data_IF_755965379739
#
_entry.id   IF_755965379739
#
_cell.length_a   1.000
_cell.length_b   1.000
_cell.length_c   1.000
_cell.angle_alpha   90.00
_cell.angle_beta   90.00
_cell.angle_gamma   90.00
#
_symmetry.space_group_name_H-M   'P 1'
#
loop_
_entity.id
_entity.type
_entity.pdbx_description
1 polymer ?
#
# COMPACT_ATOMS: atom_id res chain seq x y z
N UNK A 1 5.83 3.87 1.67
CA UNK A 1 6.49 3.45 0.53
C UNK A 1 5.15 2.92 -0.64
N UNK A 2 5.29 3.56 -1.83
CA UNK A 2 4.61 3.08 -3.10
C UNK A 2 5.37 1.73 -3.76
N UNK A 3 4.79 1.05 -3.66
CA UNK A 3 4.96 -0.77 -4.20
C UNK A 3 4.51 -0.24 -5.87
N UNK A 4 5.19 -1.38 -6.65
CA UNK A 4 4.55 -1.72 -8.05
C UNK A 4 4.33 -3.12 -8.06
N UNK A 5 5.52 -3.61 -7.62
CA UNK A 5 5.75 -5.10 -7.60
C UNK A 5 6.17 -5.97 -6.37
N UNK A 6 6.23 -7.28 -6.62
CA UNK A 6 6.57 -8.22 -5.70
C UNK A 6 8.07 -7.87 -5.19
N UNK A 7 8.85 -7.12 -6.08
CA UNK A 7 10.39 -7.24 -5.84
C UNK A 7 10.69 -6.10 -4.77
N UNK A 8 10.20 -4.55 -5.45
CA UNK A 8 9.95 -3.74 -4.26
C UNK A 8 9.67 -3.64 -3.52
N UNK A 9 8.16 -4.59 -2.75
CA UNK A 9 7.62 -4.76 -1.42
C UNK A 9 8.41 -5.71 -0.92
N UNK A 10 9.25 -6.54 -1.25
CA UNK A 10 10.38 -7.59 -0.59
C UNK A 10 11.38 -6.55 -0.01
N UNK A 11 11.58 -5.85 -1.06
CA UNK A 11 12.72 -5.37 -0.47
C UNK A 11 12.75 -4.09 0.43
N UNK A 12 11.22 -3.33 0.75
CA UNK A 12 10.96 -2.44 1.45
C UNK A 12 10.67 -3.68 2.97
N UNK A 13 10.23 -4.29 2.69
CA UNK A 13 10.44 -5.24 3.99
C UNK A 13 11.69 -5.59 4.76
N UNK A 14 12.74 -6.28 4.34
CA UNK A 14 13.93 -6.35 4.06
C UNK A 14 14.74 -5.27 4.79
N UNK A 15 14.82 -4.31 4.37
CA UNK A 15 15.24 -2.94 4.49
C UNK A 15 14.58 -2.08 5.89
N UNK A 16 13.13 -1.89 6.27
CA UNK A 16 12.40 -1.82 7.75
C UNK A 16 12.74 -2.69 8.85
N UNK A 17 12.75 -4.09 8.04
CA UNK A 17 12.99 -5.20 10.02
C UNK A 17 12.17 -4.80 10.31
N UNK A 18 12.33 -5.26 11.98
CA UNK A 18 11.68 -5.24 13.38
C UNK A 18 11.21 -3.71 13.37
N UNK A 19 11.51 -2.74 13.04
CA UNK A 19 10.84 -1.33 12.66
C UNK A 19 9.45 -1.17 12.06
N UNK A 20 9.58 -2.08 10.67
CA UNK A 20 8.01 -2.64 9.59
C UNK A 20 7.95 -1.04 9.04
N UNK A 21 7.24 -1.53 8.05
CA UNK A 21 6.72 -0.57 7.23
C UNK A 21 5.61 -0.29 6.39
N UNK A 22 5.00 0.81 6.05
CA UNK A 22 3.81 0.97 5.38
C UNK A 22 3.67 0.92 3.83
N UNK A 23 3.38 -0.24 3.20
CA UNK A 23 3.42 -0.34 1.91
C UNK A 23 1.58 0.23 1.16
N UNK A 24 2.45 1.39 0.21
CA UNK A 24 0.87 1.65 -0.73
C UNK A 24 0.99 0.97 -2.11
N UNK A 25 -0.16 0.72 -2.53
CA UNK A 25 0.40 0.89 -3.85
C UNK A 25 0.35 2.18 -4.78
N UNK A 26 0.38 2.07 -6.06
CA UNK A 26 0.70 3.20 -7.23
C UNK A 26 -0.77 3.56 -6.99
N UNK A 27 -0.94 5.04 -7.19
CA UNK A 27 -1.88 5.54 -7.22
C UNK A 27 -3.25 5.41 -8.07
N UNK A 28 -4.54 5.00 -7.35
CA UNK A 28 -5.31 4.03 -8.32
C UNK A 28 -5.32 2.83 -8.76
N UNK A 29 -4.43 2.12 -7.96
CA UNK A 29 -3.99 0.93 -8.47
C UNK A 29 -5.54 -0.03 -8.16
N UNK A 30 -6.50 0.25 -7.35
CA UNK A 30 -7.13 -0.55 -7.63
C UNK A 30 -8.05 -0.49 -8.84
N UNK A 31 -8.46 0.52 -9.42
CA UNK A 31 -8.91 0.99 -10.38
C UNK A 31 -8.86 0.40 -11.59
N UNK A 32 -7.37 0.05 -11.93
CA UNK A 32 -6.88 -0.96 -13.03
C UNK A 32 -6.43 -2.06 -12.80
N UNK A 33 -5.73 -2.65 -11.62
CA UNK A 33 -5.41 -3.53 -11.23
C UNK A 33 -6.18 -4.69 -10.14
N UNK A 34 -7.47 -3.71 -9.40
CA UNK A 34 -8.04 -4.65 -8.80
C UNK A 34 -7.08 -4.68 -7.09
N UNK A 35 -8.03 -4.96 -6.52
CA UNK A 35 -7.63 -5.34 -4.80
C UNK A 35 -7.01 -6.56 -5.22
N UNK A 36 -6.96 -7.75 -6.07
CA UNK A 36 -6.40 -9.15 -5.97
C UNK A 36 -5.03 -9.37 -6.56
N UNK A 37 -4.60 -8.03 -7.29
CA UNK A 37 -3.25 -7.67 -7.73
C UNK A 37 -2.61 -7.24 -6.15
N UNK A 38 -2.81 -6.62 -5.47
CA UNK A 38 -2.32 -6.10 -4.54
C UNK A 38 -2.10 -7.07 -3.33
N UNK A 39 -2.68 -7.65 -3.24
CA UNK A 39 -2.82 -8.93 -2.23
C UNK A 39 -1.84 -10.19 -2.57
N UNK A 40 -1.84 -10.25 -3.97
CA UNK A 40 -0.81 -10.97 -4.62
C UNK A 40 0.06 -10.75 -4.02
N UNK A 41 1.30 -9.07 -4.34
CA UNK A 41 2.33 -8.43 -4.21
C UNK A 41 2.33 -8.91 -2.68
N UNK A 42 1.87 -8.46 -1.53
CA UNK A 42 1.60 -8.36 -0.27
C UNK A 42 2.04 -10.02 -0.52
N UNK A 43 1.18 -10.60 -0.33
CA UNK A 43 1.58 -12.11 -0.44
C UNK A 43 3.13 -12.79 -0.59
N UNK A 44 3.47 -12.78 -2.12
CA UNK A 44 4.68 -12.45 -2.39
C UNK A 44 5.78 -12.14 -1.29
N UNK A 45 5.75 -10.61 -1.37
CA UNK A 45 6.91 -9.80 0.10
C UNK A 45 6.50 -10.89 1.01
N UNK A 46 5.83 -11.03 1.72
CA UNK A 46 5.42 -11.64 2.93
C UNK A 46 6.01 -13.30 2.97
N UNK A 47 5.58 -13.56 1.94
CA UNK A 47 6.56 -14.97 2.09
C UNK A 47 8.31 -14.77 1.71
N UNK A 48 8.71 -13.60 0.68
CA UNK A 48 9.62 -13.73 1.11
C UNK A 48 10.68 -12.79 2.39
N UNK A 49 9.97 -12.33 2.81
CA UNK A 49 10.68 -11.51 4.11
C UNK A 49 9.52 -12.11 5.66
N UNK A 50 9.26 -13.08 5.57
CA UNK A 50 8.64 -13.96 6.79
C UNK A 50 8.69 -12.91 8.39
N UNK A 51 7.83 -12.59 8.82
CA UNK A 51 7.64 -12.25 10.39
C UNK A 51 8.13 -10.86 10.42
N UNK A 52 8.17 -9.99 9.50
CA UNK A 52 8.69 -8.12 9.38
C UNK A 52 6.94 -7.96 9.47
N UNK A 53 6.90 -6.49 10.11
CA UNK A 53 5.57 -6.19 10.75
C UNK A 53 5.49 -4.89 9.47
N UNK A 54 4.40 -4.96 8.82
CA UNK A 54 3.93 -3.75 8.18
C UNK A 54 2.06 -3.92 8.38
N UNK A 55 2.15 -2.52 7.20
CA UNK A 55 0.40 -2.15 6.88
C UNK A 55 0.60 -2.04 5.48
N UNK A 56 -0.63 -2.75 5.09
CA UNK A 56 -0.95 -2.26 3.62
C UNK A 56 -2.07 -1.49 3.19
N UNK A 57 -1.85 -0.15 1.93
CA UNK A 57 -2.73 0.59 1.56
C UNK A 57 -3.06 0.47 0.32
N UNK A 58 -4.55 -0.14 0.22
CA UNK A 58 -4.46 0.15 -1.37
C UNK A 58 -5.57 1.39 -1.52
N UNK A 59 -4.57 2.08 -3.00
CA UNK A 59 -5.43 3.06 -2.90
C UNK A 59 -6.57 2.83 -4.19
N UNK A 60 -7.22 3.28 -4.35
CA UNK A 60 -8.88 3.51 -4.69
C UNK A 60 -9.44 4.57 -5.68
N UNK A 61 -8.66 5.94 -5.71
CA UNK A 61 -8.70 6.83 -6.38
C UNK A 61 -10.36 7.29 -6.04
N UNK A 62 -10.71 7.54 -7.29
CA UNK A 62 -12.34 7.60 -6.56
C UNK A 62 -12.83 6.42 -7.53
N UNK A 63 -12.92 4.90 -7.08
CA UNK A 63 -13.49 3.95 -7.65
C UNK A 63 -13.81 3.16 -6.03
N UNK A 64 -15.19 3.58 -5.50
CA UNK A 64 -15.96 3.27 -4.87
C UNK A 64 -16.26 1.63 -4.68
N UNK A 65 -16.60 1.01 -6.06
CA UNK A 65 -16.63 -0.34 -6.57
C UNK A 65 -15.81 -1.25 -5.98
N UNK A 66 -14.30 -1.01 -6.19
CA UNK A 66 -13.00 -1.48 -5.80
C UNK A 66 -12.24 -1.01 -4.63
N UNK A 67 -12.83 -0.16 -3.55
CA UNK A 67 -12.80 0.03 -2.18
C UNK A 67 -13.88 -0.89 -1.59
N UNK A 68 -15.41 -1.18 -1.96
CA UNK A 68 -15.76 -1.97 -1.32
C UNK A 68 -14.87 -3.74 -1.45
N UNK A 69 -14.86 -3.76 -2.69
CA UNK A 69 -14.08 -5.29 -3.09
C UNK A 69 -13.02 -5.38 -1.94
N UNK A 70 -12.37 -4.46 -2.01
CA UNK A 70 -10.87 -4.63 -0.90
C UNK A 70 -10.84 -4.59 0.51
N UNK A 71 -12.14 -4.13 1.06
CA UNK A 71 -13.18 -4.59 2.10
C UNK A 71 -12.86 -5.67 2.40
N UNK A 72 -13.95 -6.55 1.29
CA UNK A 72 -14.40 -8.01 1.23
C UNK A 72 -13.22 -9.45 1.12
N UNK A 73 -12.15 -8.25 0.74
CA UNK A 73 -10.66 -9.23 0.89
C UNK A 73 -10.10 -9.26 2.03
N UNK A 74 -10.61 -8.57 3.32
CA UNK A 74 -9.38 -8.33 4.17
C UNK A 74 -8.73 -7.16 4.35
N UNK A 75 -8.68 -6.37 3.37
CA UNK A 75 -8.45 -4.87 2.89
C UNK A 75 -8.73 -4.29 3.98
N UNK A 76 -7.96 -3.76 5.22
CA UNK A 76 -8.19 -3.05 6.63
C UNK A 76 -7.86 -1.61 6.19
N UNK A 77 -7.47 -1.18 4.82
CA UNK A 77 -6.74 0.21 4.92
C UNK A 77 -6.58 1.02 3.62
N UNK A 78 -7.56 1.88 3.01
CA UNK A 78 -7.49 2.44 1.72
C UNK A 78 -7.85 3.90 1.46
N UNK A 79 -7.49 3.89 0.76
CA UNK A 79 -7.80 5.83 -0.16
C UNK A 79 -8.82 5.83 -0.70
N UNK A 80 -9.58 6.54 -0.55
CA UNK A 80 -10.60 6.74 -1.13
C UNK A 80 -10.80 8.76 -1.85
N UNK A 81 -11.27 9.17 -2.48
CA UNK A 81 -11.24 10.20 -3.12
C UNK A 81 -12.80 10.69 -2.11
N UNK A 82 -12.56 11.99 -1.33
CA UNK A 82 -13.84 12.09 -0.66
C UNK A 82 -14.76 13.03 -1.53
N UNK A 83 -14.71 13.59 -2.65
CA UNK A 83 -14.96 13.74 -4.09
C UNK A 83 -16.16 12.71 -4.56
N UNK A 84 -16.21 11.60 -4.07
CA UNK A 84 -16.49 10.47 -4.62
C UNK A 84 -18.15 10.35 -4.19
N UNK A 85 -18.71 10.17 -4.96
CA UNK A 85 -20.29 10.21 -4.17
C UNK A 85 -20.61 9.12 -2.90
N UNK A 86 -19.83 8.57 -3.10
CA UNK A 86 -20.38 6.90 -2.26
C UNK A 86 -19.02 6.99 -1.53
N UNK A 87 -18.45 7.92 -0.96
CA UNK A 87 -17.48 8.00 -0.04
C UNK A 87 -17.71 7.86 1.31
N UNK A 88 -19.59 8.36 1.55
CA UNK A 88 -19.73 8.27 3.23
C UNK A 88 -20.03 6.89 3.39
N UNK A 89 -20.48 6.24 2.20
CA UNK A 89 -21.61 4.98 2.13
C UNK A 89 -19.92 3.70 1.84
N UNK A 90 -18.86 3.79 1.71
CA UNK A 90 -17.66 3.35 1.58
C UNK A 90 -17.13 3.47 3.45
N UNK A 91 -17.34 4.64 3.57
CA UNK A 91 -16.57 5.00 5.12
C UNK A 91 -17.70 4.24 6.09
N UNK A 92 -18.55 4.08 6.16
CA UNK A 92 -19.86 3.59 7.21
C UNK A 92 -19.25 1.90 7.11
N UNK A 93 -19.20 1.21 5.78
CA UNK A 93 -18.79 0.01 5.27
C UNK A 93 -17.50 -0.70 5.83
N UNK A 94 -16.35 0.72 5.89
CA UNK A 94 -14.97 0.32 6.25
C UNK A 94 -15.14 0.29 7.91
N UNK A 95 -15.59 1.39 8.15
CA UNK A 95 -15.96 1.04 10.03
C UNK A 95 -16.71 -0.70 10.45
N UNK A 96 -17.83 -0.53 9.88
CA UNK A 96 -18.38 -2.34 10.35
C UNK A 96 -17.26 -2.83 10.09
N UNK A 97 -16.04 -3.28 9.49
CA UNK A 97 -15.52 -4.21 9.40
C UNK A 97 -14.47 -4.07 10.46
N UNK A 98 -14.09 -2.50 10.67
CA UNK A 98 -12.75 -2.05 11.51
C UNK A 98 -11.55 -1.70 10.96
N UNK A 99 -12.03 -1.75 9.66
CA UNK A 99 -11.13 -0.75 8.22
C UNK A 99 -11.14 0.72 8.55
N UNK A 100 -9.90 1.55 7.92
CA UNK A 100 -9.90 2.95 8.00
C UNK A 100 -9.90 3.08 6.65
N UNK A 101 -10.48 4.08 6.40
CA UNK A 101 -10.81 4.86 4.75
C UNK A 101 -9.68 6.21 5.15
N UNK A 102 -8.92 6.55 4.15
CA UNK A 102 -8.30 7.71 4.33
C UNK A 102 -8.57 8.59 3.08
N UNK A 103 -9.45 9.92 3.16
CA UNK A 103 -9.38 10.91 2.28
C UNK A 103 -8.34 11.10 1.53
N UNK A 104 -7.01 10.81 1.72
CA UNK A 104 -5.99 11.59 1.21
C UNK A 104 -4.65 10.09 1.45
N UNK A 105 -3.97 9.80 0.35
CA UNK A 105 -2.85 9.29 0.19
C UNK A 105 -1.88 9.39 1.42
N UNK A 106 -1.31 8.94 2.24
CA UNK A 106 -0.24 8.96 3.46
C UNK A 106 0.98 9.21 2.26
N UNK A 107 2.31 10.67 2.55
CA UNK A 107 3.32 10.43 1.98
C UNK A 107 4.17 9.17 2.02
N UNK A 108 4.80 9.05 0.45
CA UNK A 108 5.44 8.05 0.64
C UNK A 108 7.05 8.46 -0.39
N UNK A 109 7.96 6.84 -0.01
CA UNK A 109 8.75 7.01 -1.44
C UNK A 109 8.22 6.43 -2.74
N UNK A 110 7.77 6.99 -3.46
CA UNK A 110 7.68 5.79 -4.80
C UNK A 110 8.46 5.00 -5.49
N UNK A 111 9.07 4.01 -5.33
CA UNK A 111 9.71 2.95 -5.96
C UNK A 111 9.69 2.61 -7.29
N UNK A 112 8.68 2.78 -8.32
CA UNK A 112 8.41 2.75 -9.81
C UNK A 112 9.66 3.10 -10.17
N UNK A 113 9.71 4.49 -9.80
CA UNK A 113 10.66 5.48 -10.97
C UNK A 113 12.77 4.85 -10.14
N UNK A 114 12.73 4.24 -9.56
CA UNK A 114 13.93 3.72 -9.03
C UNK A 114 14.34 2.23 -9.31
N UNK A 115 15.74 2.16 -9.91
CA UNK A 115 16.44 1.40 -10.25
C UNK A 115 17.01 0.67 -9.25
N UNK A 116 16.10 -0.13 -8.23
CA UNK A 116 16.19 -1.51 -7.12
C UNK A 116 17.78 -2.29 -7.29
N UNK A 117 18.02 -2.43 -8.44
CA UNK A 117 19.16 -2.99 -8.59
C UNK A 117 20.69 -2.05 -8.40
N UNK A 118 20.64 -0.77 -8.13
CA UNK A 118 21.75 0.28 -7.89
C UNK A 118 21.67 0.48 -6.24
N UNK A 119 22.81 0.38 -5.49
CA UNK A 119 23.10 1.30 -4.61
C UNK A 119 22.70 1.93 -4.13
N UNK A 120 22.45 3.37 -5.31
CA UNK A 120 22.03 4.42 -4.83
C UNK A 120 20.46 4.62 -4.29
N UNK A 121 19.59 3.95 -5.59
CA UNK A 121 18.69 3.49 -4.76
C UNK A 121 18.35 2.70 -3.14
N UNK A 122 18.83 1.67 -3.20
CA UNK A 122 18.80 1.42 -1.76
C UNK A 122 19.25 2.07 -0.63
N UNK A 123 20.47 2.74 -0.80
CA UNK A 123 20.30 3.84 0.55
C UNK A 123 19.56 5.06 0.16
N UNK A 124 18.54 5.69 -0.60
CA UNK A 124 17.66 6.51 -0.59
C UNK A 124 16.28 5.51 0.50
N UNK A 125 16.24 4.44 -0.10
CA UNK A 125 15.09 3.22 0.68
C UNK A 125 15.01 3.79 2.18
N UNK A 126 17.10 3.22 2.08
CA UNK A 126 17.10 2.99 3.55
C UNK A 126 17.36 4.35 4.66
N UNK A 127 17.65 5.66 4.41
CA UNK A 127 17.24 6.50 4.75
C UNK A 127 15.78 7.21 5.30
N UNK A 128 14.76 6.86 3.76
CA UNK A 128 13.31 7.13 4.05
C UNK A 128 12.97 6.34 4.82
N UNK A 129 12.81 4.66 5.51
CA UNK A 129 12.91 4.00 6.39
C UNK A 129 13.55 4.86 7.81
N UNK A 130 14.31 5.49 8.18
CA UNK A 130 14.85 5.90 9.10
C UNK A 130 14.28 7.35 9.39
N UNK A 131 13.52 7.85 8.85
CA UNK A 131 13.09 8.88 8.66
C UNK A 131 14.31 9.88 8.97
N UNK A 132 14.98 9.63 7.63
CA UNK A 132 16.34 10.96 7.49
C UNK A 132 15.60 11.41 6.11
N UNK A 133 15.01 11.46 5.08
CA UNK A 133 14.40 11.56 4.09
C UNK A 133 13.77 13.28 4.36
#
# INVERSE_FOLDING_TARGET
MTVHDAAGATLALRLAGGRGVLLLSAPGAAGSLGPAWFLAILGAARRAAPGVPHRAVLDCADAPGQALAALRTGLHDLVLDPACPAFAQVAAAAALVGARLRPARPDSLDLGPLDLTRDGARARLAAWLSGAG
#
